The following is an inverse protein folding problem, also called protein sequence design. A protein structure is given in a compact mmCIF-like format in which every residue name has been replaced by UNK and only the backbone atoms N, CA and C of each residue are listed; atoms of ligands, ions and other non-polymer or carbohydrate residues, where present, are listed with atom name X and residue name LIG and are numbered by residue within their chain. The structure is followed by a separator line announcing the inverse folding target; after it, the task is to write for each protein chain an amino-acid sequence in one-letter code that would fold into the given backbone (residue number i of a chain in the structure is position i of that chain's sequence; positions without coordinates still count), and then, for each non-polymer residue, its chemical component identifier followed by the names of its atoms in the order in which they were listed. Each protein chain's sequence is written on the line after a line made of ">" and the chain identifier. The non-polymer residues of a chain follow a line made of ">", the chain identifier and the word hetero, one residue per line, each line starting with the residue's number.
data_IF_929690740765
#
_entry.id   IF_929690740765
#
_cell.length_a   1.000
_cell.length_b   1.000
_cell.length_c   1.000
_cell.angle_alpha   90.00
_cell.angle_beta   90.00
_cell.angle_gamma   90.00
#
_symmetry.space_group_name_H-M   'P 1'
#
loop_
_entity.id
_entity.type
_entity.pdbx_description
1 polymer ?
#
# COMPACT_ATOMS: atom_id res chain seq x y z
N UNK A 1 -0.99 18.50 21.94
CA UNK A 1 0.43 18.94 22.82
C UNK A 1 1.39 18.25 22.13
N UNK A 2 1.15 16.93 21.01
CA UNK A 2 2.25 16.61 20.63
C UNK A 2 2.50 17.45 19.29
N UNK A 3 1.84 17.88 18.68
CA UNK A 3 2.03 19.04 17.41
C UNK A 3 2.79 19.88 17.72
N UNK A 4 2.76 20.60 18.71
CA UNK A 4 3.51 22.18 20.00
C UNK A 4 4.66 21.26 19.57
N UNK A 5 5.28 20.31 20.36
CA UNK A 5 6.40 19.73 20.60
C UNK A 5 7.06 19.61 19.20
N UNK A 6 6.49 18.88 18.20
CA UNK A 6 7.22 18.63 16.71
C UNK A 6 7.54 20.28 16.54
N UNK A 7 6.59 21.08 16.16
CA UNK A 7 6.87 22.72 15.39
C UNK A 7 8.15 22.98 16.61
N UNK A 8 8.09 22.42 17.54
CA UNK A 8 9.15 23.64 18.67
C UNK A 8 10.72 22.74 18.31
N UNK A 9 10.70 21.79 17.92
CA UNK A 9 11.88 20.50 17.35
C UNK A 9 12.40 21.25 16.42
N UNK A 10 11.41 21.28 15.34
CA UNK A 10 11.40 21.24 13.85
C UNK A 10 12.18 23.18 13.63
N UNK A 11 11.94 24.04 14.41
CA UNK A 11 12.57 25.65 14.62
C UNK A 11 13.18 25.55 15.80
N UNK A 12 14.07 24.77 16.28
CA UNK A 12 15.10 24.63 17.65
C UNK A 12 16.50 24.73 16.92
N UNK A 13 17.35 25.53 17.11
CA UNK A 13 18.37 25.64 16.48
C UNK A 13 19.34 24.93 16.91
N UNK A 14 19.31 24.32 18.29
CA UNK A 14 20.34 23.36 18.52
C UNK A 14 20.27 21.94 17.66
N UNK A 15 21.40 21.41 16.55
CA UNK A 15 21.04 20.13 16.18
C UNK A 15 21.30 19.01 16.67
N UNK A 16 21.56 19.00 17.59
CA UNK A 16 22.21 17.38 18.56
C UNK A 16 20.97 16.62 18.78
N UNK A 17 20.66 15.65 18.67
CA UNK A 17 19.51 14.66 18.50
C UNK A 17 18.45 15.22 17.64
N UNK A 18 18.56 16.23 16.92
CA UNK A 18 16.72 16.38 16.60
C UNK A 18 16.34 15.55 15.66
N UNK A 19 17.24 14.64 15.22
CA UNK A 19 16.36 13.73 14.27
C UNK A 19 15.98 12.65 14.76
N UNK A 20 16.73 12.56 16.00
CA UNK A 20 16.42 11.13 16.59
C UNK A 20 14.64 11.27 17.84
N UNK A 21 14.86 12.63 17.90
CA UNK A 21 13.99 13.74 19.10
C UNK A 21 12.13 13.17 17.93
N UNK A 22 12.78 13.59 16.92
CA UNK A 22 11.70 14.12 15.19
C UNK A 22 11.07 12.53 15.38
N UNK A 23 11.97 11.20 15.52
CA UNK A 23 11.46 9.84 15.18
C UNK A 23 10.78 9.32 16.30
N UNK A 24 11.33 9.81 17.41
CA UNK A 24 10.73 9.32 18.79
C UNK A 24 9.51 9.96 18.85
N UNK A 25 8.84 11.15 18.44
CA UNK A 25 7.61 11.87 18.71
C UNK A 25 6.92 11.68 17.57
N UNK A 26 7.35 11.37 16.04
CA UNK A 26 6.62 10.88 14.89
C UNK A 26 6.27 8.96 15.44
N UNK A 27 6.58 8.41 15.97
CA UNK A 27 6.76 7.39 16.80
C UNK A 27 5.61 7.12 17.18
N UNK A 28 5.96 7.97 18.45
CA UNK A 28 4.37 8.11 19.81
C UNK A 28 3.55 8.26 19.20
N UNK A 29 3.48 9.50 17.87
CA UNK A 29 1.91 9.91 17.33
C UNK A 29 1.03 8.98 16.89
N UNK A 30 2.19 8.04 15.80
CA UNK A 30 1.78 6.68 15.18
C UNK A 30 0.95 6.19 16.22
N UNK A 31 2.16 5.68 17.37
CA UNK A 31 0.99 4.69 18.09
C UNK A 31 -0.02 5.29 18.94
N UNK A 32 -0.17 6.59 19.34
CA UNK A 32 -1.17 7.38 19.45
C UNK A 32 -2.41 6.94 18.71
N UNK A 33 -2.20 7.52 17.23
CA UNK A 33 -3.35 6.85 16.52
C UNK A 33 -3.62 5.79 15.85
N UNK A 34 -2.67 4.95 16.01
CA UNK A 34 -3.15 3.38 16.07
C UNK A 34 -3.97 2.68 17.36
N UNK A 35 -3.96 3.73 18.47
CA UNK A 35 -4.85 3.28 19.57
C UNK A 35 -6.33 3.45 19.54
N UNK A 36 -5.97 5.34 18.98
CA UNK A 36 -7.37 5.60 18.61
C UNK A 36 -8.10 4.94 17.69
N UNK A 37 -7.58 4.59 16.51
CA UNK A 37 -8.42 3.81 15.08
C UNK A 37 -8.93 2.36 16.12
N UNK A 38 -7.53 1.62 16.99
CA UNK A 38 -7.88 0.37 17.43
C UNK A 38 -9.09 0.56 18.27
N UNK A 39 -9.36 1.65 19.23
CA UNK A 39 -10.23 1.39 20.18
C UNK A 39 -11.57 1.98 19.59
N UNK A 40 -11.95 2.54 18.69
CA UNK A 40 -12.92 2.96 17.30
C UNK A 40 -13.47 1.44 17.12
N UNK A 41 -12.55 0.87 16.19
CA UNK A 41 -12.49 -0.34 15.71
C UNK A 41 -12.64 -1.77 16.57
N UNK A 42 -12.98 -1.59 17.98
CA UNK A 42 -13.08 -2.17 18.76
C UNK A 42 -14.60 -2.39 19.49
N UNK A 43 -14.83 -1.01 19.39
CA UNK A 43 -16.26 -0.37 20.09
C UNK A 43 -17.20 -0.72 18.54
N UNK A 44 -16.86 -1.03 17.05
CA UNK A 44 -17.96 -1.48 16.34
C UNK A 44 -17.80 -2.76 16.67
N UNK A 45 -18.47 -3.18 17.44
CA UNK A 45 -19.66 -4.71 17.47
C UNK A 45 -19.16 -5.70 16.64
N UNK A 46 -18.74 -7.29 16.83
CA UNK A 46 -18.56 -7.58 15.44
C UNK A 46 -20.34 -8.10 14.94
N UNK A 47 -21.18 -7.63 15.37
CA UNK A 47 -22.77 -7.95 14.96
C UNK A 47 -23.17 -6.90 13.48
N UNK A 48 -22.44 -5.79 13.95
CA UNK A 48 -22.21 -4.93 12.81
C UNK A 48 -21.99 -4.96 11.38
N UNK A 49 -21.53 -5.72 11.46
CA UNK A 49 -20.44 -5.79 10.11
C UNK A 49 -20.80 -7.05 9.26
N UNK A 50 -21.79 -6.58 8.40
CA UNK A 50 -22.68 -7.65 7.46
C UNK A 50 -21.36 -8.61 6.53
N UNK A 51 -22.22 -9.77 6.18
CA UNK A 51 -21.15 -10.43 5.81
C UNK A 51 -19.92 -9.82 4.70
N UNK A 52 -21.09 -9.32 3.53
CA UNK A 52 -20.30 -8.63 2.78
C UNK A 52 -19.12 -7.61 3.24
N UNK A 53 -19.10 -6.64 4.29
CA UNK A 53 -17.77 -5.90 5.01
C UNK A 53 -16.88 -6.97 5.84
N UNK A 54 -17.13 -7.78 5.91
CA UNK A 54 -16.35 -8.87 6.82
C UNK A 54 -15.42 -9.61 5.57
N UNK A 55 -15.96 -9.92 4.61
CA UNK A 55 -15.52 -10.70 3.30
C UNK A 55 -14.33 -9.61 2.69
N UNK A 56 -15.20 -7.85 2.45
CA UNK A 56 -14.00 -6.91 1.77
C UNK A 56 -12.97 -6.56 2.91
N UNK A 57 -13.03 -6.53 4.40
CA UNK A 57 -11.83 -6.52 5.04
C UNK A 57 -11.12 -7.64 4.43
N UNK A 58 -11.80 -8.99 4.70
CA UNK A 58 -10.37 -10.12 4.39
C UNK A 58 -9.56 -10.19 2.60
N UNK A 59 -10.70 -9.41 2.02
CA UNK A 59 -9.86 -9.83 0.57
C UNK A 59 -8.72 -8.37 0.66
N UNK A 60 -8.91 -7.20 1.93
CA UNK A 60 -7.80 -6.50 2.00
C UNK A 60 -6.89 -6.62 2.77
N UNK A 61 -6.80 -7.79 3.51
CA UNK A 61 -5.90 -8.13 4.43
C UNK A 61 -4.78 -9.45 3.69
N UNK A 62 -5.58 -10.50 2.81
CA UNK A 62 -5.16 -11.25 1.74
C UNK A 62 -4.25 -10.40 0.72
N UNK A 63 -4.31 -8.82 0.58
CA UNK A 63 -3.90 -8.31 -0.35
C UNK A 63 -2.46 -7.42 0.29
N UNK A 64 -2.80 -7.07 1.42
CA UNK A 64 -1.32 -6.98 2.65
C UNK A 64 -0.32 -7.80 2.56
N UNK A 65 -1.08 -8.93 3.24
CA UNK A 65 -0.29 -10.67 3.54
C UNK A 65 0.56 -10.95 2.45
N UNK A 66 -0.16 -10.43 1.03
CA UNK A 66 0.82 -11.19 -0.37
C UNK A 66 1.70 -10.37 -0.46
N UNK A 67 2.07 -8.81 -0.43
CA UNK A 67 2.73 -8.07 -0.83
C UNK A 67 2.66 -7.50 -2.23
N UNK A 68 1.69 -7.37 -3.02
CA UNK A 68 1.96 -7.38 -4.22
C UNK A 68 2.21 -8.41 -5.01
N UNK A 69 2.01 -9.77 -4.45
CA UNK A 69 2.23 -10.95 -5.76
C UNK A 69 0.43 -11.92 -6.16
N UNK A 70 -0.40 -10.97 -5.61
CA UNK A 70 -1.83 -11.49 -6.28
C UNK A 70 -1.72 -10.61 -7.50
N UNK A 71 -2.23 -11.49 -8.15
CA UNK A 71 -2.25 -10.91 -9.88
C UNK A 71 -3.99 -10.65 -10.88
N UNK A 72 -4.83 -11.53 -10.36
CA UNK A 72 -5.85 -11.66 -10.79
C UNK A 72 -6.91 -11.73 -9.74
N UNK A 73 -8.02 -11.45 -10.00
CA UNK A 73 -9.71 -11.61 -9.40
C UNK A 73 -9.51 -12.74 -9.06
N UNK A 74 -9.34 -13.76 -9.92
CA UNK A 74 -9.69 -15.53 -9.76
C UNK A 74 -9.01 -15.68 -8.66
N UNK A 75 -7.56 -15.14 -8.79
CA UNK A 75 -6.74 -15.60 -7.52
C UNK A 75 -7.29 -15.55 -6.00
N UNK A 76 -7.55 -14.22 -5.99
CA UNK A 76 -8.22 -13.92 -4.70
C UNK A 76 -9.41 -14.57 -4.00
N UNK A 77 -10.61 -14.62 -5.34
CA UNK A 77 -11.62 -15.35 -4.81
C UNK A 77 -11.27 -16.84 -4.65
N UNK A 78 -10.34 -17.31 -5.43
CA UNK A 78 -10.16 -19.23 -4.39
C UNK A 78 -9.78 -19.14 -3.27
N UNK A 79 -8.91 -18.18 -3.10
CA UNK A 79 -8.29 -18.14 -1.55
C UNK A 79 -8.95 -17.76 -0.52
N UNK A 80 -10.64 -17.22 -0.87
CA UNK A 80 -11.14 -16.46 -0.10
C UNK A 80 -13.05 -17.91 -0.22
N UNK A 81 -12.68 -18.67 -1.23
CA UNK A 81 -13.58 -19.99 -1.57
C UNK A 81 -14.76 -19.03 -1.80
N UNK A 82 -14.35 -18.05 -2.87
CA UNK A 82 -15.81 -16.99 -3.36
C UNK A 82 -15.58 -17.10 -4.90
N UNK A 83 -17.01 -16.82 -5.92
CA UNK A 83 -16.23 -16.73 -6.49
C UNK A 83 -16.21 -15.31 -7.38
N UNK A 84 -14.98 -15.29 -8.66
CA UNK A 84 -14.71 -14.06 -9.08
C UNK A 84 -15.82 -12.95 -9.43
N UNK A 85 -17.45 -13.29 -9.68
CA UNK A 85 -18.00 -12.39 -9.55
C UNK A 85 -18.49 -11.72 -8.34
N UNK A 86 -19.01 -12.55 -7.47
CA UNK A 86 -19.34 -12.72 -6.12
C UNK A 86 -18.44 -11.77 -5.51
N UNK A 87 -16.76 -11.53 -5.69
CA UNK A 87 -16.24 -11.06 -4.84
C UNK A 87 -16.06 -9.37 -5.33
N UNK A 88 -16.03 -9.78 -6.83
CA UNK A 88 -16.26 -8.26 -7.71
C UNK A 88 -17.16 -7.09 -7.50
N UNK A 89 -18.77 -8.03 -6.70
CA UNK A 89 -19.48 -7.00 -6.51
C UNK A 89 -19.33 -6.69 -5.29
N UNK A 90 -19.51 -7.26 -4.32
CA UNK A 90 -18.86 -7.04 -2.67
C UNK A 90 -18.03 -5.77 -2.76
N UNK A 91 -16.62 -6.08 -3.47
CA UNK A 91 -15.87 -5.53 -3.33
C UNK A 91 -16.49 -3.83 -3.86
N UNK A 92 -17.04 -3.54 -4.97
CA UNK A 92 -17.36 -3.25 -5.91
C UNK A 92 -18.82 -2.10 -5.00
N UNK A 93 -19.64 -2.68 -4.24
CA UNK A 93 -20.67 -2.25 -3.23
C UNK A 93 -20.14 -1.90 -2.02
N UNK A 94 -18.84 -2.15 -1.57
CA UNK A 94 -18.79 -1.66 -0.41
C UNK A 94 -17.48 -0.25 -0.54
N UNK A 95 -17.07 -0.08 -1.79
CA UNK A 95 -15.50 0.94 -2.16
C UNK A 95 -16.09 1.65 -2.99
N UNK A 96 -16.55 1.35 -3.95
CA UNK A 96 -17.32 1.95 -5.25
C UNK A 96 -16.17 1.40 -6.46
N UNK A 97 -15.09 0.87 -6.23
CA UNK A 97 -13.93 0.31 -6.86
C UNK A 97 -14.23 -0.93 -6.93
N UNK A 98 -13.67 -1.48 -8.36
CA UNK A 98 -12.97 -3.09 -8.66
C UNK A 98 -11.98 -3.59 -7.80
N UNK A 99 -12.03 -4.65 -7.59
CA UNK A 99 -10.86 -5.66 -7.03
C UNK A 99 -9.86 -5.70 -7.91
N UNK A 100 -9.54 -5.57 -8.82
CA UNK A 100 -8.30 -4.90 -9.97
C UNK A 100 -7.62 -4.12 -9.67
N UNK A 101 -8.58 -3.12 -9.37
CA UNK A 101 -8.22 -1.34 -9.09
C UNK A 101 -6.72 -1.81 -7.42
N UNK A 102 -7.64 -2.43 -6.94
CA UNK A 102 -6.80 -2.64 -5.62
C UNK A 102 -5.75 -3.58 -5.58
N UNK A 103 -5.65 -4.80 -6.44
CA UNK A 103 -4.56 -5.46 -6.76
C UNK A 103 -3.93 -5.05 -7.70
N UNK A 104 -3.74 -3.94 -8.46
CA UNK A 104 -3.03 -3.16 -9.18
C UNK A 104 -2.13 -1.98 -8.02
N UNK A 105 -3.20 -1.50 -7.83
CA UNK A 105 -2.23 -0.90 -6.31
C UNK A 105 -1.10 -1.24 -5.25
N UNK A 106 -1.86 -2.21 -4.60
CA UNK A 106 -1.02 -3.06 -4.34
C UNK A 106 0.23 -3.80 -4.45
N UNK A 107 0.44 -4.35 -6.19
CA UNK A 107 1.18 -4.96 -7.09
C UNK A 107 2.44 -3.35 -6.65
N UNK A 108 1.23 -2.28 -7.71
CA UNK A 108 2.16 -1.07 -7.66
C UNK A 108 2.92 -0.39 -6.42
N UNK A 109 2.70 -0.65 -5.11
CA UNK A 109 3.48 -0.39 -3.74
C UNK A 109 4.17 -1.53 -3.52
N UNK A 110 4.13 -2.51 -3.75
CA UNK A 110 5.59 -2.89 -3.92
C UNK A 110 6.52 -3.02 -5.24
N UNK A 111 6.16 -2.87 -6.10
CA UNK A 111 7.09 -2.51 -6.90
C UNK A 111 7.90 -1.40 -6.85
N UNK A 112 7.07 -0.12 -7.03
CA UNK A 112 7.65 0.94 -6.12
C UNK A 112 8.98 0.93 -4.90
N UNK A 113 8.22 0.33 -4.23
CA UNK A 113 9.16 0.13 -2.90
C UNK A 113 10.27 -0.28 -3.50
N UNK A 114 10.39 -2.04 -4.53
CA UNK A 114 11.63 -2.65 -4.73
C UNK A 114 12.83 -1.36 -6.01
N UNK A 115 11.59 -0.70 -6.86
CA UNK A 115 12.47 0.12 -7.57
C UNK A 115 13.01 1.29 -7.11
N UNK A 116 12.49 1.73 -5.98
CA UNK A 116 13.52 2.86 -4.98
C UNK A 116 14.72 2.69 -4.11
N UNK A 117 14.50 1.19 -3.59
CA UNK A 117 15.04 1.41 -2.50
C UNK A 117 15.98 -0.09 -2.88
N UNK A 118 15.99 -0.92 -3.72
CA UNK A 118 16.66 -2.14 -3.81
C UNK A 118 17.54 -1.61 -4.94
N UNK A 119 18.23 -2.31 -5.28
CA UNK A 119 19.96 -2.40 -6.14
C UNK A 119 19.76 -3.38 -7.56
N UNK A 120 18.09 -3.99 -7.47
CA UNK A 120 17.90 -5.45 -8.51
C UNK A 120 17.56 -4.60 -10.04
N UNK A 121 17.73 -5.38 -11.11
CA UNK A 121 17.25 -4.93 -12.05
C UNK A 121 16.20 -4.95 -12.02
N UNK A 122 15.42 -4.51 -13.27
CA UNK A 122 14.04 -4.24 -13.41
C UNK A 122 13.80 -5.99 -14.10
N UNK A 123 14.59 -7.03 -14.39
CA UNK A 123 14.55 -8.21 -15.01
C UNK A 123 14.06 -8.89 -13.35
N UNK A 124 15.10 -8.90 -12.72
CA UNK A 124 15.08 -9.27 -10.87
C UNK A 124 14.11 -8.68 -10.76
N UNK A 125 13.02 -7.86 -10.45
CA UNK A 125 11.84 -7.26 -9.73
C UNK A 125 11.21 -7.86 -10.17
N UNK A 126 10.54 -7.76 -11.85
CA UNK A 126 9.81 -8.72 -12.65
C UNK A 126 9.31 -10.19 -12.16
N UNK A 127 11.02 -10.86 -12.32
CA UNK A 127 11.05 -12.51 -11.67
C UNK A 127 10.26 -12.29 -10.62
N UNK A 128 10.96 -11.14 -9.15
CA UNK A 128 10.10 -11.59 -8.08
C UNK A 128 8.79 -11.19 -7.60
N UNK A 129 8.57 -10.42 -8.41
CA UNK A 129 7.28 -10.19 -8.75
C UNK A 129 6.37 -10.56 -9.29
N UNK A 130 7.01 -12.39 -9.77
CA UNK A 130 6.30 -13.28 -10.72
C UNK A 130 5.66 -12.87 -11.94
N UNK A 131 5.82 -11.91 -12.70
CA UNK A 131 5.82 -11.31 -13.86
C UNK A 131 6.22 -12.82 -15.01
N UNK A 132 5.65 -13.10 -15.93
CA UNK A 132 5.83 -14.31 -16.75
C UNK A 132 6.90 -13.57 -17.91
N UNK A 133 7.22 -12.59 -18.04
CA UNK A 133 8.41 -11.47 -18.99
C UNK A 133 8.79 -10.66 -18.39
N UNK A 134 10.06 -10.03 -18.81
CA UNK A 134 10.47 -8.26 -18.68
C UNK A 134 9.14 -7.18 -19.48
N UNK A 135 8.88 -8.04 -20.54
CA UNK A 135 8.18 -7.27 -21.24
C UNK A 135 6.43 -6.67 -20.94
N UNK A 136 5.83 -8.01 -20.01
CA UNK A 136 5.07 -7.62 -19.48
C UNK A 136 5.17 -6.62 -18.00
N UNK A 137 6.31 -7.31 -17.60
CA UNK A 137 6.39 -6.14 -16.34
C UNK A 137 6.43 -4.41 -16.56
N UNK A 138 6.84 -4.52 -18.07
CA UNK A 138 7.25 -2.90 -18.25
C UNK A 138 6.17 -2.36 -18.85
N UNK A 139 5.04 -2.98 -19.72
CA UNK A 139 3.92 -2.71 -19.81
C UNK A 139 2.94 -2.34 -18.49
N UNK A 140 2.72 -3.08 -18.03
CA UNK A 140 2.46 -2.91 -16.41
C UNK A 140 2.59 -1.78 -15.63
N UNK A 141 3.77 -1.10 -15.34
CA UNK A 141 4.38 -0.08 -15.08
C UNK A 141 4.09 1.16 -15.74
N UNK A 142 4.30 1.01 -17.00
CA UNK A 142 3.86 1.90 -17.49
C UNK A 142 2.54 2.44 -18.25
N UNK A 143 1.49 1.20 -18.11
CA UNK A 143 0.35 1.78 -17.83
C UNK A 143 -0.18 2.27 -16.55
N UNK A 144 0.48 1.51 -15.36
CA UNK A 144 -0.10 2.73 -14.38
C UNK A 144 1.02 4.11 -13.73
N UNK A 145 1.83 4.22 -14.51
CA UNK A 145 2.94 5.29 -14.21
C UNK A 145 2.67 6.10 -15.36
N UNK A 146 2.87 5.82 -16.61
CA UNK A 146 2.90 6.75 -17.79
C UNK A 146 4.81 6.15 -17.76
N UNK A 147 5.49 5.94 -17.44
CA UNK A 147 7.03 5.75 -17.62
C UNK A 147 7.06 4.51 -17.35
N UNK A 148 8.08 3.86 -18.40
CA UNK A 148 9.13 2.66 -18.30
C UNK A 148 9.93 2.27 -17.00
N UNK A 149 10.03 1.37 -16.30
CA UNK A 149 10.30 1.29 -15.28
C UNK A 149 11.78 1.46 -14.68
N UNK A 150 12.71 1.68 -15.88
CA UNK A 150 13.55 2.83 -15.76
C UNK A 150 13.83 4.13 -15.23
N UNK A 151 12.56 4.88 -16.25
CA UNK A 151 12.65 6.17 -16.16
C UNK A 151 11.65 6.46 -14.69
N UNK A 152 10.26 5.36 -14.55
CA UNK A 152 10.11 5.81 -13.21
C UNK A 152 10.74 5.44 -12.18
N UNK A 153 12.02 4.28 -11.76
CA UNK A 153 12.95 4.67 -10.66
C UNK A 153 13.84 5.65 -10.89
N UNK A 154 14.32 5.80 -12.22
CA UNK A 154 14.82 7.43 -11.91
C UNK A 154 14.13 8.79 -11.17
N UNK A 155 13.00 8.98 -11.68
CA UNK A 155 11.98 9.78 -11.17
C UNK A 155 12.08 9.36 -9.60
N UNK A 156 11.86 8.54 -9.41
CA UNK A 156 11.52 8.40 -7.42
C UNK A 156 13.05 8.18 -6.73
N UNK A 157 14.16 8.36 -7.30
CA UNK A 157 15.25 8.56 -6.90
C UNK A 157 15.43 9.77 -6.61
N UNK A 158 15.16 10.70 -7.47
CA UNK A 158 15.65 12.37 -7.90
C UNK A 158 14.52 13.09 -7.30
N UNK A 159 13.67 12.55 -6.41
CA UNK A 159 12.71 13.14 -5.42
C UNK A 159 11.71 13.96 -6.12
N UNK A 160 11.26 14.05 -7.05
CA UNK A 160 10.56 14.57 -8.24
C UNK A 160 9.20 13.71 -7.38
N UNK A 161 8.07 14.38 -6.76
CA UNK A 161 7.63 13.26 -5.78
C UNK A 161 5.95 13.29 -6.69
N UNK A 162 5.62 11.88 -6.56
CA UNK A 162 4.10 11.68 -7.20
C UNK A 162 3.18 12.24 -6.26
N UNK A 163 3.09 13.06 -6.13
CA UNK A 163 0.94 12.95 -5.90
C UNK A 163 0.63 11.75 -6.53
N UNK A 164 -0.23 11.09 -6.28
CA UNK A 164 -1.03 10.35 -7.05
C UNK A 164 -2.18 11.17 -6.90
N UNK A 165 -3.09 11.54 -8.35
CA UNK A 165 -4.36 11.68 -8.77
C UNK A 165 -5.08 10.92 -8.23
#
# INVERSE_FOLDING_TARGET
>A
IYHQQIYKLCHSPNPLFRDELLHIHIQALLYAFIREVSEELRQATPQDLTRASQQARLFFDLLGMRRGRIRSVSEVATLMNLTPKYLSRIIKEQTGETPIHFIHQYMMRAITQELRYSSKTAKEIAFQQGFSSLAFFGKFVKQQTGLTPTEYRKKLQTGEGTTPS
#
